data_IF_708650436695
#
_entry.id   IF_708650436695
#
_cell.length_a   1.000
_cell.length_b   1.000
_cell.length_c   1.000
_cell.angle_alpha   90.00
_cell.angle_beta   90.00
_cell.angle_gamma   90.00
#
_symmetry.space_group_name_H-M   'P 1'
#
loop_
_entity.id
_entity.type
_entity.pdbx_description
1 polymer ?
#
# COMPACT_ATOMS: atom_id res chain seq x y z
N UNK A 1 14.52 32.96 -11.62
CA UNK A 1 14.17 32.35 -13.05
C UNK A 1 12.64 32.02 -13.27
N UNK A 2 11.77 32.15 -13.29
CA UNK A 2 10.69 31.49 -13.49
C UNK A 2 10.90 30.86 -15.25
N UNK A 3 10.94 29.37 -15.26
CA UNK A 3 11.04 28.92 -16.30
C UNK A 3 9.25 29.00 -17.07
N UNK A 4 9.11 29.85 -18.26
CA UNK A 4 7.49 29.56 -18.83
C UNK A 4 7.67 28.68 -19.95
N UNK A 5 6.48 27.93 -19.07
CA UNK A 5 5.84 26.91 -20.38
C UNK A 5 4.95 27.56 -21.32
N UNK A 6 5.20 27.09 -22.76
CA UNK A 6 4.01 27.66 -23.67
C UNK A 6 2.77 26.99 -23.43
N UNK A 7 2.63 25.32 -23.46
CA UNK A 7 1.48 24.72 -23.08
C UNK A 7 0.34 25.12 -21.91
N UNK A 8 1.46 26.17 -21.01
CA UNK A 8 0.58 26.37 -19.61
C UNK A 8 -0.34 27.42 -20.12
N UNK A 9 0.42 28.38 -20.68
CA UNK A 9 0.07 30.15 -21.01
C UNK A 9 -1.10 29.58 -21.93
N UNK A 10 -1.28 28.48 -23.09
CA UNK A 10 -2.38 27.84 -23.38
C UNK A 10 -3.69 27.85 -22.71
N UNK A 11 -3.56 27.38 -21.67
CA UNK A 11 -4.73 27.15 -20.63
C UNK A 11 -5.11 28.53 -19.67
N UNK A 12 -4.80 29.81 -20.16
CA UNK A 12 -4.59 30.94 -19.31
C UNK A 12 -4.73 30.46 -18.11
N UNK A 13 -3.94 29.76 -17.69
CA UNK A 13 -3.99 29.97 -15.84
C UNK A 13 -3.38 30.87 -15.23
N UNK A 14 -3.68 31.82 -14.42
CA UNK A 14 -3.18 32.37 -13.59
C UNK A 14 -2.45 31.87 -12.45
N UNK A 15 -0.92 31.65 -12.33
CA UNK A 15 -0.46 30.75 -11.84
C UNK A 15 0.57 31.35 -10.57
N UNK A 16 -0.24 31.30 -9.63
CA UNK A 16 0.95 32.18 -8.25
C UNK A 16 1.72 31.50 -7.89
N UNK A 17 2.89 31.50 -7.55
CA UNK A 17 4.08 30.78 -7.11
C UNK A 17 3.76 30.84 -5.45
N UNK A 18 3.46 29.69 -5.19
CA UNK A 18 3.37 29.04 -3.74
C UNK A 18 4.27 28.53 -3.50
N UNK A 19 4.75 29.50 -2.46
CA UNK A 19 5.71 29.08 -1.39
C UNK A 19 5.68 28.83 0.32
N UNK A 20 5.28 27.84 0.62
CA UNK A 20 5.47 27.35 2.04
C UNK A 20 3.34 27.44 2.76
N UNK A 21 2.85 27.26 1.27
CA UNK A 21 1.28 26.91 1.45
C UNK A 21 0.89 25.92 2.07
N UNK A 22 -0.14 26.05 3.24
CA UNK A 22 -0.54 24.94 4.47
C UNK A 22 -1.53 24.48 3.71
N UNK A 23 -1.53 22.88 3.23
CA UNK A 23 -2.67 22.67 2.12
C UNK A 23 -3.78 23.05 3.31
N UNK A 24 -4.97 23.32 2.72
CA UNK A 24 -6.79 23.63 3.48
C UNK A 24 -7.14 22.44 3.06
N UNK A 25 -7.36 21.35 2.28
CA UNK A 25 -8.16 20.68 1.78
C UNK A 25 -7.72 19.30 1.56
N UNK A 26 -8.38 18.42 2.29
CA UNK A 26 -7.90 17.01 2.08
C UNK A 26 -9.01 16.31 1.53
N UNK A 27 -8.92 15.42 0.21
CA UNK A 27 -9.70 15.15 -0.49
C UNK A 27 -9.66 13.45 -0.55
N UNK A 28 -10.63 12.88 0.46
CA UNK A 28 -10.64 11.71 0.69
C UNK A 28 -10.87 10.31 -0.70
N UNK A 29 -10.22 9.29 -0.36
CA UNK A 29 -10.92 8.21 -1.62
C UNK A 29 -12.32 8.72 -2.06
N UNK A 30 -13.26 8.53 -1.08
CA UNK A 30 -14.53 8.39 -1.60
C UNK A 30 -14.94 9.48 -2.62
N UNK A 31 -13.97 10.39 -2.76
CA UNK A 31 -14.09 11.59 -3.52
C UNK A 31 -13.09 11.60 -4.46
N UNK A 32 -12.97 10.20 -5.32
CA UNK A 32 -12.35 9.93 -6.43
C UNK A 32 -12.56 10.75 -7.40
N UNK A 33 -14.23 10.88 -7.86
CA UNK A 33 -14.79 11.70 -8.88
C UNK A 33 -14.44 13.25 -8.97
N UNK A 34 -13.82 13.69 -8.01
CA UNK A 34 -13.24 15.14 -7.88
C UNK A 34 -12.03 15.12 -8.86
N UNK A 35 -11.23 13.79 -8.60
CA UNK A 35 -9.68 14.03 -8.95
C UNK A 35 -9.31 13.26 -10.41
N UNK A 36 -10.85 13.03 -10.94
CA UNK A 36 -10.66 11.88 -12.37
C UNK A 36 -10.42 13.11 -13.40
N UNK A 37 -9.48 13.17 -13.86
CA UNK A 37 -8.93 14.15 -15.36
C UNK A 37 -9.91 13.65 -16.42
N UNK A 38 -10.47 14.75 -16.88
CA UNK A 38 -10.90 15.36 -18.01
C UNK A 38 -10.71 15.29 -19.29
N UNK A 39 -9.73 16.16 -19.04
CA UNK A 39 -8.69 16.88 -20.24
C UNK A 39 -7.24 16.64 -19.73
N UNK A 40 -6.48 16.98 -20.60
CA UNK A 40 -4.76 17.16 -20.34
C UNK A 40 -4.09 17.47 -21.10
N UNK A 41 -3.19 18.82 -21.14
CA UNK A 41 -2.19 19.30 -21.58
C UNK A 41 -0.41 18.75 -21.40
N UNK A 42 -0.20 18.29 -22.22
CA UNK A 42 1.51 17.63 -22.14
C UNK A 42 2.37 18.51 -22.57
N UNK A 43 3.04 18.68 -22.40
CA UNK A 43 4.48 19.24 -23.06
C UNK A 43 5.50 18.27 -23.66
N UNK A 44 6.72 18.86 -23.60
CA UNK A 44 8.03 17.95 -23.96
C UNK A 44 8.10 16.91 -22.59
N UNK A 45 9.54 15.89 -22.87
CA UNK A 45 9.46 15.13 -21.73
C UNK A 45 10.47 15.78 -20.67
N UNK A 46 10.13 16.44 -18.92
CA UNK A 46 10.73 16.97 -18.09
C UNK A 46 9.89 18.21 -18.07
N UNK A 47 8.73 18.42 -18.45
CA UNK A 47 8.09 19.71 -18.36
C UNK A 47 6.47 19.30 -17.60
N UNK A 48 6.32 19.86 -17.27
CA UNK A 48 4.77 19.68 -16.36
C UNK A 48 3.69 19.38 -16.94
N UNK A 49 2.54 18.34 -16.81
CA UNK A 49 1.59 18.26 -17.13
C UNK A 49 0.27 18.46 -16.31
N UNK A 50 -1.00 19.63 -17.06
CA UNK A 50 -1.52 19.51 -16.58
C UNK A 50 -2.94 19.02 -16.91
N UNK A 51 -3.64 19.03 -16.12
CA UNK A 51 -4.99 18.14 -16.10
C UNK A 51 -6.34 18.92 -15.79
N UNK A 52 -7.30 19.29 -15.99
CA UNK A 52 -8.52 19.27 -16.16
C UNK A 52 -9.15 18.22 -15.42
N UNK A 53 -9.58 18.67 -14.08
CA UNK A 53 -10.85 17.78 -12.70
C UNK A 53 -11.91 18.40 -12.47
N UNK A 54 -12.68 17.84 -12.34
CA UNK A 54 -14.07 19.09 -11.66
C UNK A 54 -13.49 20.03 -10.22
N UNK A 55 -12.55 20.17 -10.07
CA UNK A 55 -12.02 21.25 -9.35
C UNK A 55 -11.33 22.11 -10.17
N UNK A 56 -11.36 22.11 -10.70
CA UNK A 56 -10.54 23.05 -11.80
C UNK A 56 -9.11 22.53 -12.25
N UNK A 57 -8.26 23.48 -12.66
CA UNK A 57 -6.94 22.84 -13.61
C UNK A 57 -6.19 22.44 -12.44
N UNK A 58 -5.27 21.19 -12.64
CA UNK A 58 -4.07 20.71 -11.56
C UNK A 58 -3.33 20.25 -12.62
N UNK A 59 -2.10 20.77 -12.24
CA UNK A 59 -0.44 20.97 -12.70
C UNK A 59 0.25 19.93 -11.72
N UNK A 60 0.44 18.86 -12.57
CA UNK A 60 1.52 18.04 -11.81
C UNK A 60 3.12 17.78 -12.67
N UNK A 61 4.16 17.79 -12.06
CA UNK A 61 5.88 18.27 -12.88
C UNK A 61 6.37 17.73 -12.09
N UNK A 62 7.60 17.81 -12.38
CA UNK A 62 9.34 17.21 -11.56
C UNK A 62 9.56 18.52 -10.58
N UNK A 63 9.59 18.44 -9.67
CA UNK A 63 10.32 20.00 -8.82
C UNK A 63 11.43 19.65 -8.93
N UNK A 64 12.54 20.39 -9.81
CA UNK A 64 14.05 20.30 -9.67
C UNK A 64 14.46 20.94 -8.60
N UNK A 65 14.25 21.46 -7.77
CA UNK A 65 14.37 22.46 -6.91
C UNK A 65 14.77 21.49 -5.47
N UNK A 66 14.26 20.13 -5.16
CA UNK A 66 14.43 19.06 -4.11
C UNK A 66 15.83 18.81 -3.65
N UNK A 67 16.65 19.43 -3.68
CA UNK A 67 18.23 18.75 -2.78
C UNK A 67 17.74 19.36 -1.30
N UNK A 68 17.26 18.20 -1.15
CA UNK A 68 17.40 18.28 0.50
C UNK A 68 15.83 18.53 1.19
N UNK A 69 15.10 18.32 0.54
CA UNK A 69 13.79 17.78 1.76
C UNK A 69 13.40 16.36 1.96
N UNK A 70 13.57 16.16 3.00
CA UNK A 70 12.70 14.65 3.31
C UNK A 70 11.60 15.19 3.83
N UNK A 71 10.53 15.48 2.65
CA UNK A 71 8.98 15.65 3.35
C UNK A 71 8.38 15.21 1.91
N UNK A 72 7.73 13.87 2.17
CA UNK A 72 6.35 13.41 1.95
C UNK A 72 5.95 13.73 -0.06
N UNK A 73 5.76 12.36 -0.26
CA UNK A 73 5.08 12.40 -1.78
C UNK A 73 6.02 12.08 -3.23
N UNK A 74 6.46 11.05 -3.23
CA UNK A 74 7.01 10.30 -4.15
C UNK A 74 6.98 8.74 -3.63
N UNK A 75 6.41 7.66 -4.26
CA UNK A 75 6.44 6.59 -4.18
C UNK A 75 7.65 6.20 -4.90
N UNK A 76 8.28 6.26 -3.54
CA UNK A 76 9.78 5.39 -3.69
C UNK A 76 9.14 4.16 -2.39
N UNK A 77 8.91 2.89 -3.56
CA UNK A 77 8.93 1.82 -3.02
C UNK A 77 10.91 1.65 -2.20
N UNK A 78 11.01 2.13 -0.77
CA UNK A 78 12.24 1.96 -0.01
C UNK A 78 12.13 0.89 0.98
N UNK A 79 12.57 -0.23 0.61
CA UNK A 79 12.77 -1.45 1.12
C UNK A 79 13.20 -2.05 2.61
N UNK A 80 14.11 -0.27 2.92
CA UNK A 80 14.41 -0.48 4.37
C UNK A 80 13.56 0.22 4.84
N UNK A 81 13.06 0.04 6.18
CA UNK A 81 12.18 0.26 6.73
C UNK A 81 13.00 0.78 8.03
N UNK A 82 13.66 2.17 8.19
CA UNK A 82 14.33 2.36 9.53
C UNK A 82 12.84 2.71 10.34
N UNK A 83 13.39 2.08 11.67
CA UNK A 83 12.82 2.46 12.76
C UNK A 83 11.65 3.85 13.14
N UNK A 84 12.27 4.49 12.47
CA UNK A 84 11.63 6.13 12.48
C UNK A 84 10.61 6.40 11.46
N UNK A 85 10.24 5.12 10.34
CA UNK A 85 9.17 5.48 9.65
C UNK A 85 7.64 4.12 10.69
N UNK A 86 8.21 3.52 11.31
CA UNK A 86 7.30 2.74 12.26
C UNK A 86 7.03 3.58 13.60
N UNK A 87 7.67 3.70 13.76
CA UNK A 87 7.17 5.40 14.91
C UNK A 87 6.43 6.64 14.25
N UNK A 88 6.67 6.70 12.97
CA UNK A 88 5.70 7.97 12.91
C UNK A 88 4.53 7.27 12.26
N UNK A 89 4.15 5.86 11.37
CA UNK A 89 3.33 5.30 10.99
C UNK A 89 1.96 5.30 12.11
N UNK A 90 2.84 4.70 13.09
CA UNK A 90 2.33 4.64 14.85
C UNK A 90 1.38 5.71 14.83
N UNK A 91 2.24 7.07 15.53
CA UNK A 91 1.66 8.22 15.67
C UNK A 91 0.55 8.75 14.44
N UNK A 92 0.26 8.80 13.22
CA UNK A 92 -0.49 8.74 12.38
C UNK A 92 -1.79 8.17 12.79
N UNK A 93 -1.81 6.93 12.48
CA UNK A 93 -2.95 5.86 12.92
C UNK A 93 -3.37 6.01 14.62
N UNK A 94 -2.64 6.87 15.53
CA UNK A 94 -2.96 7.11 16.97
C UNK A 94 -3.75 8.03 17.07
N UNK A 95 -3.05 9.06 15.84
CA UNK A 95 -4.01 10.68 15.74
C UNK A 95 -5.60 10.47 15.02
N UNK A 96 -5.49 9.26 14.36
CA UNK A 96 -6.67 9.23 13.29
C UNK A 96 -7.70 8.58 13.89
N UNK A 97 -6.58 7.44 15.04
CA UNK A 97 -8.25 6.89 16.18
C UNK A 97 -8.70 7.91 17.10
N UNK A 98 -8.23 9.18 17.91
CA UNK A 98 -8.54 10.22 18.21
C UNK A 98 -10.32 10.00 17.88
N UNK A 99 -10.98 10.30 16.77
CA UNK A 99 -12.35 9.97 16.79
C UNK A 99 -13.11 8.75 17.04
N UNK A 100 -12.21 7.75 17.30
CA UNK A 100 -12.56 6.67 17.54
C UNK A 100 -12.18 6.04 18.52
N UNK A 101 -12.69 6.60 20.07
CA UNK A 101 -12.89 5.99 21.15
C UNK A 101 -13.64 4.69 21.60
N UNK A 102 -12.92 3.99 20.77
CA UNK A 102 -13.10 2.03 22.01
C UNK A 102 -12.59 2.26 23.02
N UNK A 103 -13.53 1.85 23.80
CA UNK A 103 -13.59 2.65 25.10
C UNK A 103 -12.40 1.64 25.34
N UNK A 104 -10.99 1.88 26.29
CA UNK A 104 -9.57 1.14 25.84
C UNK A 104 -10.04 0.13 27.30
N UNK A 105 -11.00 0.18 27.77
CA UNK A 105 -11.23 -0.63 29.03
C UNK A 105 -11.90 -2.06 28.95
N UNK A 106 -12.50 -2.17 27.95
CA UNK A 106 -12.56 -3.30 27.84
C UNK A 106 -11.55 -4.71 27.58
N UNK A 107 -11.53 -4.81 28.92
CA UNK A 107 -11.02 -6.31 29.50
C UNK A 107 -10.63 -7.41 28.68
N UNK A 108 -9.55 -7.35 28.09
CA UNK A 108 -9.03 -8.07 26.63
C UNK A 108 -9.56 -9.54 26.94
N UNK A 109 -10.71 -10.71 26.04
CA UNK A 109 -10.59 -11.61 26.03
C UNK A 109 -9.21 -12.87 26.48
N UNK A 110 -9.66 -13.75 26.89
CA UNK A 110 -8.03 -14.77 26.94
C UNK A 110 -7.57 -15.08 26.03
N UNK A 111 -8.79 -15.19 24.94
CA UNK A 111 -7.97 -15.92 23.94
C UNK A 111 -7.13 -14.64 23.15
N UNK A 112 -7.41 -13.13 22.87
CA UNK A 112 -6.65 -12.53 22.44
C UNK A 112 -5.44 -12.12 22.93
N UNK A 113 -5.52 -12.29 24.64
CA UNK A 113 -4.06 -11.96 25.14
C UNK A 113 -3.15 -13.15 24.93
N UNK A 114 -3.84 -14.50 24.84
CA UNK A 114 -2.65 -15.63 24.72
C UNK A 114 -2.48 -15.40 23.17
N UNK A 115 -3.35 -15.01 22.37
CA UNK A 115 -2.85 -15.33 20.85
C UNK A 115 -1.71 -14.02 20.82
N UNK A 116 -1.69 -12.86 21.19
CA UNK A 116 -0.97 -11.73 21.34
C UNK A 116 0.55 -12.58 21.90
N UNK A 117 0.33 -12.93 23.08
CA UNK A 117 1.56 -13.69 23.54
C UNK A 117 2.30 -14.87 22.62
N UNK A 118 1.98 -15.99 21.82
CA UNK A 118 2.24 -16.39 21.24
C UNK A 118 2.94 -16.09 19.75
N UNK A 119 2.32 -15.08 19.18
CA UNK A 119 3.19 -13.66 18.11
C UNK A 119 3.99 -13.11 18.47
N UNK A 120 3.86 -12.45 19.76
CA UNK A 120 5.16 -12.15 20.20
C UNK A 120 6.21 -12.95 20.68
N UNK A 121 6.31 -13.63 21.50
CA UNK A 121 7.10 -14.79 21.49
C UNK A 121 7.43 -15.44 20.39
N UNK A 122 7.11 -15.96 19.29
CA UNK A 122 7.29 -16.53 18.63
C UNK A 122 7.51 -16.04 17.14
N UNK A 123 7.06 -15.06 17.05
CA UNK A 123 7.28 -14.30 15.23
C UNK A 123 8.79 -14.01 15.81
N UNK A 124 9.47 -14.08 14.80
CA UNK A 124 10.94 -13.76 14.24
C UNK A 124 11.54 -14.16 12.85
N UNK A 125 12.72 -12.94 12.73
CA UNK A 125 12.94 -12.85 11.12
C UNK A 125 13.85 -13.85 11.17
N UNK A 126 14.01 -14.58 9.77
CA UNK A 126 14.39 -15.48 9.43
C UNK A 126 14.81 -15.21 8.18
N UNK A 127 16.42 -14.67 7.98
CA UNK A 127 16.64 -13.94 6.33
C UNK A 127 16.02 -12.66 6.29
N UNK A 128 15.30 -13.41 5.11
CA UNK A 128 13.92 -12.28 4.21
C UNK A 128 13.12 -12.14 4.89
N UNK A 129 12.37 -13.11 5.73
CA UNK A 129 10.83 -13.64 5.50
C UNK A 129 10.83 -14.17 7.56
N UNK A 130 9.10 -13.79 7.75
CA UNK A 130 9.20 -13.83 8.93
C UNK A 130 8.69 -15.19 9.44
N UNK A 131 8.73 -15.96 10.61
CA UNK A 131 8.18 -17.24 10.95
C UNK A 131 7.30 -16.16 12.12
N UNK A 132 6.47 -17.46 12.23
CA UNK A 132 5.33 -16.95 13.59
C UNK A 132 4.60 -18.39 13.96
N UNK A 133 4.31 -18.58 15.09
CA UNK A 133 3.89 -19.67 15.80
C UNK A 133 2.50 -19.75 15.54
N UNK A 134 1.81 -20.88 15.38
CA UNK A 134 0.51 -20.62 15.27
C UNK A 134 -0.19 -20.59 16.59
N UNK A 135 -1.35 -19.14 16.05
CA UNK A 135 -1.73 -19.02 17.74
C UNK A 135 -3.33 -19.98 18.34
N UNK A 136 -2.76 -21.01 18.18
CA UNK A 136 -3.98 -21.67 19.17
C UNK A 136 -3.98 -21.60 20.36
N UNK A 137 -5.72 -21.80 20.35
CA UNK A 137 -6.56 -21.86 21.46
C UNK A 137 -6.12 -22.49 22.60
N UNK A 138 -5.22 -23.67 22.46
CA UNK A 138 -4.68 -24.46 23.53
C UNK A 138 -3.56 -25.19 23.28
N UNK A 139 -2.90 -25.53 24.49
CA UNK A 139 -1.35 -25.95 24.18
C UNK A 139 -1.47 -26.98 23.39
N UNK A 140 -2.54 -27.68 23.84
CA UNK A 140 -2.73 -29.50 23.62
C UNK A 140 -3.59 -29.65 22.61
N UNK A 141 -3.33 -29.46 21.45
CA UNK A 141 -4.39 -29.82 20.34
C UNK A 141 -4.34 -31.21 19.66
N UNK A 142 -5.15 -31.46 20.04
CA UNK A 142 -4.98 -32.87 19.18
C UNK A 142 -5.82 -33.00 17.78
N UNK A 143 -4.84 -32.64 16.59
CA UNK A 143 -4.98 -32.77 15.31
C UNK A 143 -6.10 -34.20 15.03
N UNK A 144 -7.05 -34.51 14.32
CA UNK A 144 -8.00 -35.44 13.94
C UNK A 144 -7.09 -35.97 12.92
N UNK A 145 -7.07 -37.77 12.79
CA UNK A 145 -6.59 -38.21 12.11
C UNK A 145 -6.80 -37.91 10.72
N UNK A 146 -5.61 -37.58 9.82
CA UNK A 146 -6.03 -36.54 8.52
C UNK A 146 -5.04 -37.87 7.68
N UNK A 147 -3.96 -39.15 8.23
CA UNK A 147 -3.26 -39.85 7.29
C UNK A 147 -4.19 -40.24 5.97
N UNK A 148 -4.83 -40.50 6.34
CA UNK A 148 -5.60 -41.13 4.70
C UNK A 148 -5.77 -40.40 4.03
N UNK A 149 -6.54 -38.96 3.82
CA UNK A 149 -6.42 -37.93 3.25
C UNK A 149 -5.15 -37.15 2.78
N UNK A 150 -4.17 -37.31 3.75
CA UNK A 150 -2.98 -36.49 2.95
C UNK A 150 -2.34 -37.68 2.17
N UNK A 151 -2.21 -38.81 2.07
CA UNK A 151 -1.86 -40.58 1.15
C UNK A 151 -3.47 -40.13 0.01
N UNK A 152 -4.23 -39.60 0.40
CA UNK A 152 -4.94 -39.62 -0.87
C UNK A 152 -4.79 -38.45 -1.96
N UNK A 153 -4.14 -37.34 -1.12
CA UNK A 153 -4.27 -36.06 -1.99
C UNK A 153 -2.84 -36.23 -2.24
N UNK A 154 -1.61 -37.55 -1.92
CA UNK A 154 -0.33 -37.54 -2.06
C UNK A 154 -0.65 -37.76 -3.58
N UNK A 155 -1.00 -39.08 -3.67
CA UNK A 155 -1.91 -39.77 -5.04
C UNK A 155 -2.56 -39.29 -6.07
N UNK A 156 -3.22 -38.33 -5.85
CA UNK A 156 -3.52 -37.33 -6.70
C UNK A 156 -2.43 -36.48 -7.69
N UNK A 157 -1.89 -35.92 -6.28
CA UNK A 157 -0.39 -35.03 -6.81
C UNK A 157 -0.10 -35.88 -7.56
N UNK A 158 0.93 -37.12 -7.55
CA UNK A 158 1.49 -38.06 -8.03
C UNK A 158 1.05 -38.28 -9.27
N UNK A 159 -0.20 -38.51 -9.51
CA UNK A 159 -1.30 -38.96 -10.84
C UNK A 159 -1.30 -37.62 -11.61
N UNK A 160 -0.84 -36.60 -11.04
CA UNK A 160 -1.09 -35.21 -12.07
C UNK A 160 0.64 -34.74 -12.39
N UNK A 161 1.43 -35.44 -12.03
CA UNK A 161 2.63 -35.35 -12.10
C UNK A 161 3.13 -35.97 -13.53
N UNK A 162 2.56 -38.00 -13.45
CA UNK A 162 2.56 -38.24 -14.21
C UNK A 162 1.90 -38.24 -15.57
N UNK A 163 1.32 -37.42 -15.50
CA UNK A 163 0.60 -36.68 -16.77
C UNK A 163 1.76 -36.11 -17.77
N UNK A 164 2.14 -36.70 -18.85
CA UNK A 164 3.29 -35.49 -19.56
C UNK A 164 2.61 -34.44 -19.83
N UNK A 165 3.36 -33.64 -20.01
CA UNK A 165 3.64 -32.02 -20.51
C UNK A 165 2.40 -32.08 -21.90
N UNK A 166 0.89 -32.49 -22.11
CA UNK A 166 0.58 -32.53 -23.26
C UNK A 166 -0.93 -31.74 -23.39
N UNK A 167 -1.04 -30.93 -22.26
CA UNK A 167 -1.91 -29.74 -22.28
C UNK A 167 -1.13 -28.53 -22.37
N UNK A 168 -0.29 -28.20 -22.88
CA UNK A 168 0.39 -26.49 -22.56
C UNK A 168 0.22 -25.83 -23.84
N UNK A 169 -0.11 -26.81 -24.99
CA UNK A 169 -0.64 -26.24 -26.00
C UNK A 169 -1.69 -26.27 -26.76
N UNK A 170 -2.73 -25.19 -26.26
CA UNK A 170 -3.45 -24.46 -27.31
C UNK A 170 -4.21 -23.23 -26.71
N UNK A 171 -3.70 -22.37 -26.45
CA UNK A 171 -4.05 -21.20 -26.09
C UNK A 171 -3.46 -19.67 -26.98
N UNK A 172 -2.60 -19.70 -27.91
CA UNK A 172 -2.52 -18.75 -29.30
C UNK A 172 -2.60 -19.41 -30.75
N UNK A 173 -3.76 -19.10 -30.59
CA UNK A 173 -4.23 -18.64 -32.33
C UNK A 173 -5.48 -18.71 -32.43
N UNK A 174 -5.91 -17.13 -32.03
CA UNK A 174 -7.35 -16.83 -32.95
C UNK A 174 -6.63 -15.05 -32.32
#
# INVERSE_FOLDING_TARGET
MQRKWKHIELADLDLDTFTHVKPTILLEQDNSNLTLTREFVKGPPQEPIISLTKLGWVIYGNNAVIKGRFDSEIVGLNTDFPDDLHELVKSFFTFEAIGVKHCADKVKPHEEIRALEIMQTTTKRIAQRFETGHLWKYDNLQLPESKSQVIRRLKCVERKKIMPRFTQQNWRST
#
